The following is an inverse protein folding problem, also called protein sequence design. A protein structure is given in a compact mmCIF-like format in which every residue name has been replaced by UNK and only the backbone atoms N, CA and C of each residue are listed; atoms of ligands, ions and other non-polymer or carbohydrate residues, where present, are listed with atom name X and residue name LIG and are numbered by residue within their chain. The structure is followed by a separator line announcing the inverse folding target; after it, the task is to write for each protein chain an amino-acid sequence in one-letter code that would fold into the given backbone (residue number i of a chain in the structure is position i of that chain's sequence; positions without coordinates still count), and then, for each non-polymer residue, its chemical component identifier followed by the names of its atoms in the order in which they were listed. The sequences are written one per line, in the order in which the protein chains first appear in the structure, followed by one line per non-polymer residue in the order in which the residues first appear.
data_IF_807460970803
#
_entry.id   IF_807460970803
#
_cell.length_a   1.000
_cell.length_b   1.000
_cell.length_c   1.000
_cell.angle_alpha   90.00
_cell.angle_beta   90.00
_cell.angle_gamma   90.00
#
_symmetry.space_group_name_H-M   'P 1'
#
loop_
_entity.id
_entity.type
_entity.pdbx_description
1 polymer ?
#
# COMPACT_ATOMS: atom_id res chain seq x y z
N UNK A 1 -5.07 4.52 -10.12
CA UNK A 1 -3.90 3.45 -9.72
C UNK A 1 -4.15 3.64 -8.52
N UNK A 2 -5.11 2.16 -8.22
CA UNK A 2 -5.32 1.85 -6.56
C UNK A 2 -4.26 1.65 -5.76
N UNK A 3 -3.82 1.66 -4.20
CA UNK A 3 -2.87 1.41 -3.52
C UNK A 3 -2.27 0.24 -3.56
N UNK A 4 -3.24 -0.68 -3.96
CA UNK A 4 -2.89 -1.99 -4.16
C UNK A 4 -1.86 -1.84 -5.85
N UNK A 5 -2.58 -1.22 -6.53
CA UNK A 5 -1.82 -1.42 -7.86
C UNK A 5 -0.31 -0.75 -7.94
N UNK A 6 -0.36 0.00 -6.93
CA UNK A 6 1.03 0.98 -6.88
C UNK A 6 1.70 -0.05 -6.21
N UNK A 7 1.82 -0.70 -4.90
CA UNK A 7 2.62 -1.56 -4.22
C UNK A 7 3.15 -2.88 -5.14
N UNK A 8 2.23 -3.11 -5.74
CA UNK A 8 2.01 -4.60 -7.42
C UNK A 8 3.30 -4.07 -8.08
N UNK A 9 3.09 -2.70 -8.17
CA UNK A 9 4.15 -2.56 -9.31
C UNK A 9 5.56 -2.30 -8.95
N UNK A 10 5.39 -1.54 -7.13
CA UNK A 10 6.76 -1.34 -6.75
C UNK A 10 7.76 -1.88 -6.24
N UNK A 11 6.87 -3.51 -5.94
CA UNK A 11 7.50 -4.63 -5.58
C UNK A 11 7.56 -5.89 -6.40
N UNK A 12 7.48 -5.70 -7.72
CA UNK A 12 7.43 -6.65 -8.90
C UNK A 12 6.48 -7.85 -8.22
N UNK A 13 5.41 -7.45 -7.54
CA UNK A 13 4.62 -8.72 -7.25
C UNK A 13 5.07 -9.47 -6.27
N UNK A 14 6.16 -9.28 -5.51
CA UNK A 14 6.83 -9.70 -4.73
C UNK A 14 6.73 -9.19 -2.73
N UNK A 15 6.24 -8.00 -3.26
CA UNK A 15 5.89 -7.33 -1.91
C UNK A 15 6.36 -7.64 -0.72
N UNK A 16 7.89 -7.49 -0.78
CA UNK A 16 8.96 -7.53 0.20
C UNK A 16 9.23 -6.35 1.09
N UNK A 17 9.23 -6.26 2.13
CA UNK A 17 9.92 -5.18 2.88
C UNK A 17 10.96 -4.32 2.62
N UNK A 18 11.77 -4.92 1.50
CA UNK A 18 12.92 -4.24 1.70
C UNK A 18 13.09 -4.39 -0.16
N UNK A 19 12.37 -5.07 -0.47
CA UNK A 19 12.13 -5.08 -1.97
C UNK A 19 11.88 -3.69 -3.00
N UNK A 20 12.88 -2.88 -3.47
CA UNK A 20 12.92 -1.52 -3.76
C UNK A 20 12.98 -1.56 -5.38
N UNK A 21 12.15 -1.33 -5.84
CA UNK A 21 12.17 -1.68 -7.58
C UNK A 21 13.94 -0.51 -8.12
N UNK A 22 14.86 -1.33 -8.09
CA UNK A 22 16.31 -1.09 -8.46
C UNK A 22 16.25 -0.74 -10.06
N UNK A 23 15.68 0.21 -10.65
CA UNK A 23 16.09 0.31 -11.84
C UNK A 23 17.24 0.48 -12.10
N UNK A 24 17.78 -0.34 -12.75
CA UNK A 24 19.38 -0.67 -12.90
C UNK A 24 19.30 1.08 -14.22
N UNK A 25 20.34 1.91 -13.98
CA UNK A 25 21.18 2.42 -14.93
C UNK A 25 22.22 2.46 -15.00
N UNK A 26 23.06 2.33 -16.30
CA UNK A 26 24.39 2.74 -16.62
C UNK A 26 24.99 3.97 -16.20
N UNK A 27 26.06 3.94 -15.65
CA UNK A 27 27.16 4.90 -14.54
C UNK A 27 27.41 5.84 -15.46
N UNK A 28 26.30 6.30 -16.49
CA UNK A 28 26.57 7.28 -17.44
C UNK A 28 25.81 8.56 -17.14
N UNK A 29 24.79 8.26 -17.01
CA UNK A 29 23.40 9.21 -17.10
C UNK A 29 23.10 10.86 -15.86
N UNK A 30 23.31 11.96 -16.55
CA UNK A 30 23.77 13.22 -15.28
C UNK A 30 22.24 12.73 -14.83
N UNK A 31 22.40 12.71 -13.13
CA UNK A 31 21.43 12.61 -11.75
C UNK A 31 20.13 13.73 -12.53
N UNK A 32 20.54 14.67 -12.86
CA UNK A 32 19.57 16.39 -13.11
C UNK A 32 18.42 16.17 -13.50
N UNK A 33 18.25 14.96 -14.88
CA UNK A 33 17.31 15.37 -16.08
C UNK A 33 16.97 14.11 -16.13
N UNK A 34 16.80 12.88 -15.47
CA UNK A 34 16.13 11.44 -15.22
C UNK A 34 14.72 11.71 -14.17
N UNK A 35 13.61 12.16 -14.44
CA UNK A 35 12.33 12.08 -13.87
C UNK A 35 11.79 10.18 -14.38
N UNK A 36 12.71 9.37 -13.79
CA UNK A 36 12.47 8.04 -13.10
C UNK A 36 11.28 7.68 -12.29
N UNK A 37 10.37 6.88 -12.63
CA UNK A 37 9.42 6.33 -11.79
C UNK A 37 9.91 5.60 -11.01
N UNK A 38 11.27 6.12 -10.37
CA UNK A 38 11.38 4.89 -9.66
C UNK A 38 10.63 4.96 -8.02
N UNK A 39 10.08 4.34 -7.82
CA UNK A 39 8.97 3.98 -6.51
C UNK A 39 10.12 4.24 -4.70
N UNK A 40 9.72 5.51 -4.33
CA UNK A 40 9.98 5.84 -3.15
C UNK A 40 9.79 4.96 -2.09
N UNK A 41 8.99 4.31 -1.80
CA UNK A 41 7.94 3.08 -1.37
C UNK A 41 9.32 2.19 -0.09
N UNK A 42 9.18 2.40 1.06
CA UNK A 42 9.75 1.56 2.13
C UNK A 42 9.86 1.35 3.40
N UNK A 43 10.22 0.29 4.26
CA UNK A 43 10.37 0.06 5.17
C UNK A 43 8.77 -0.55 5.63
N UNK A 44 8.04 -1.01 6.75
CA UNK A 44 7.30 -2.11 7.28
C UNK A 44 6.24 -1.75 6.70
N UNK A 45 5.52 -0.48 6.27
CA UNK A 45 4.25 -0.47 5.40
C UNK A 45 4.41 0.12 3.83
N UNK A 46 5.97 0.19 3.55
CA UNK A 46 5.76 0.72 2.36
C UNK A 46 5.47 1.73 2.35
N UNK A 47 6.18 2.88 3.36
CA UNK A 47 6.03 4.12 3.18
C UNK A 47 6.00 4.96 1.96
N UNK A 48 5.44 5.43 0.98
CA UNK A 48 5.19 6.33 0.00
C UNK A 48 6.17 7.35 0.45
N UNK A 49 6.95 8.42 -0.29
CA UNK A 49 7.13 9.44 -0.38
C UNK A 49 6.40 10.72 0.34
N UNK A 50 4.93 10.87 0.01
CA UNK A 50 4.01 11.84 0.60
C UNK A 50 3.53 11.21 1.47
N UNK A 51 3.45 9.70 1.83
CA UNK A 51 3.43 8.96 3.41
C UNK A 51 4.33 9.45 4.32
N UNK A 52 5.66 9.10 3.72
CA UNK A 52 6.59 10.02 4.26
C UNK A 52 7.31 11.42 5.31
N UNK A 53 6.70 12.41 4.06
CA UNK A 53 6.64 13.99 4.18
C UNK A 53 5.23 13.85 5.37
N UNK A 54 4.64 13.44 5.24
CA UNK A 54 3.38 14.08 6.25
C UNK A 54 3.50 13.10 7.42
N UNK A 55 4.59 12.27 7.63
CA UNK A 55 4.98 12.19 8.56
C UNK A 55 5.79 12.88 9.27
N UNK A 56 6.38 13.71 8.70
CA UNK A 56 7.78 14.19 8.66
C UNK A 56 9.06 13.74 9.20
N UNK A 57 9.51 13.27 7.83
CA UNK A 57 10.62 12.36 7.48
C UNK A 57 10.31 12.33 6.32
N UNK A 58 11.82 11.11 5.69
CA UNK A 58 11.66 10.66 4.28
C UNK A 58 11.91 9.45 4.05
N UNK A 59 11.91 9.08 2.95
CA UNK A 59 12.17 7.48 1.96
C UNK A 59 13.36 7.40 2.77
N UNK A 60 14.33 7.79 2.33
CA UNK A 60 15.64 7.94 2.18
C UNK A 60 15.96 7.81 3.59
N UNK A 61 15.82 8.59 4.54
CA UNK A 61 15.87 8.45 6.17
C UNK A 61 15.12 6.80 6.88
N UNK A 62 13.85 6.69 6.69
CA UNK A 62 13.09 5.51 6.85
C UNK A 62 14.01 4.50 6.18
N UNK A 63 14.85 4.13 5.26
CA UNK A 63 15.93 3.41 4.60
C UNK A 63 16.87 3.18 5.61
N UNK A 64 17.25 4.26 6.20
CA UNK A 64 18.38 3.81 7.13
C UNK A 64 17.70 3.37 8.84
N UNK A 65 16.68 3.21 8.74
CA UNK A 65 16.04 2.77 9.88
C UNK A 65 16.41 1.37 10.14
N UNK A 66 16.23 0.87 11.09
CA UNK A 66 16.20 -0.31 11.71
C UNK A 66 14.50 -0.37 11.87
N UNK A 67 13.92 -1.55 11.66
CA UNK A 67 12.08 -1.48 11.95
C UNK A 67 11.65 -1.41 13.25
N UNK A 68 12.67 -1.41 14.27
CA UNK A 68 11.99 -0.82 15.54
C UNK A 68 11.84 0.57 15.65
N UNK A 69 13.24 1.64 14.93
CA UNK A 69 13.12 2.92 14.63
C UNK A 69 12.09 3.54 13.61
N UNK A 70 11.24 1.99 12.73
CA UNK A 70 9.70 2.79 12.20
C UNK A 70 8.81 2.39 12.86
N UNK A 71 8.87 2.03 13.93
CA UNK A 71 7.50 2.01 14.67
C UNK A 71 6.76 3.10 15.41
N UNK A 72 7.49 4.33 15.78
CA UNK A 72 6.83 5.31 15.90
C UNK A 72 5.89 5.97 14.41
N UNK A 73 6.80 5.61 13.55
CA UNK A 73 6.54 6.39 12.00
C UNK A 73 4.91 5.50 11.49
N UNK A 74 4.98 4.18 12.24
CA UNK A 74 3.84 3.08 11.88
C UNK A 74 2.93 3.48 13.38
N UNK A 75 3.25 3.88 14.08
CA UNK A 75 1.98 4.21 15.07
C UNK A 75 1.19 5.35 14.47
N UNK A 76 2.08 6.31 14.49
CA UNK A 76 1.62 7.87 13.72
C UNK A 76 0.55 7.92 12.83
N UNK A 77 0.62 6.81 11.65
CA UNK A 77 0.34 6.50 10.34
C UNK A 77 -1.22 5.57 10.83
N UNK A 78 -1.25 4.80 11.53
CA UNK A 78 -2.32 4.64 12.09
C UNK A 78 -3.32 5.39 12.82
N UNK A 79 -2.46 5.97 13.82
CA UNK A 79 -3.46 7.08 14.53
C UNK A 79 -3.85 8.30 13.38
N UNK A 80 -2.72 8.92 12.18
CA UNK A 80 -3.42 9.52 11.15
C UNK A 80 -4.82 8.93 10.23
N UNK A 81 -4.82 7.56 10.10
CA UNK A 81 -5.81 6.67 9.53
C UNK A 81 -6.92 6.25 9.89
N UNK A 82 -7.15 6.07 11.40
CA UNK A 82 -7.94 5.93 12.49
C UNK A 82 -9.04 6.54 12.38
N UNK A 83 -10.20 6.08 12.24
CA UNK A 83 -11.72 6.61 12.09
C UNK A 83 -12.56 6.03 13.68
N UNK A 84 -13.36 6.46 13.40
CA UNK A 84 -14.82 6.42 14.66
C UNK A 84 -15.07 4.62 14.72
N UNK A 85 -15.25 4.01 13.90
CA UNK A 85 -15.68 2.90 13.29
C UNK A 85 -13.88 2.12 13.48
N UNK A 86 -13.13 2.28 13.19
CA UNK A 86 -12.15 1.77 13.25
C UNK A 86 -11.64 0.22 14.27
N UNK A 87 -11.77 -0.69 14.37
CA UNK A 87 -11.26 -1.42 15.15
C UNK A 87 -9.91 -2.68 14.84
N UNK A 88 -9.17 -2.16 15.39
CA UNK A 88 -7.83 -3.03 15.19
C UNK A 88 -7.22 -4.08 15.92
N UNK A 89 -8.24 -5.05 16.86
CA UNK A 89 -8.90 -6.14 16.79
C UNK A 89 -8.87 -6.98 15.76
N UNK A 90 -9.47 -6.28 14.63
CA UNK A 90 -10.01 -7.21 13.32
C UNK A 90 -8.75 -7.13 12.21
N UNK A 91 -8.40 -8.16 11.97
CA UNK A 91 -7.30 -8.06 10.92
C UNK A 91 -7.48 -7.43 9.56
N UNK A 92 -8.60 -7.05 9.12
CA UNK A 92 -9.28 -6.39 8.13
C UNK A 92 -8.73 -4.74 7.69
N UNK A 93 -9.22 -4.15 9.16
CA UNK A 93 -9.21 -3.06 9.42
C UNK A 93 -7.88 -2.14 9.60
N UNK A 94 -6.74 -3.52 10.00
CA UNK A 94 -5.41 -3.54 10.04
C UNK A 94 -4.42 -3.16 8.67
N UNK A 95 -5.30 -4.20 7.84
CA UNK A 95 -4.88 -4.28 6.66
C UNK A 95 -5.53 -3.34 5.54
N UNK A 96 -6.72 -2.66 5.91
CA UNK A 96 -7.53 -1.87 4.83
C UNK A 96 -6.25 -0.33 5.34
N UNK A 97 -6.04 -0.53 6.94
CA UNK A 97 -5.50 0.90 7.58
C UNK A 97 -4.45 1.23 6.37
N UNK A 98 -3.35 -0.60 6.07
CA UNK A 98 -2.00 0.20 5.29
C UNK A 98 -2.73 0.24 3.77
N UNK A 99 -3.44 -0.58 2.86
CA UNK A 99 -3.70 -0.76 1.27
C UNK A 99 -5.01 0.16 0.94
N UNK A 100 -5.62 0.01 1.91
CA UNK A 100 -7.11 0.95 1.45
C UNK A 100 -7.68 2.36 2.59
N UNK A 101 -7.13 2.77 3.33
CA UNK A 101 -7.60 3.44 3.98
C UNK A 101 -8.52 4.14 4.06
N UNK A 102 -9.06 4.76 2.77
CA UNK A 102 -10.86 5.26 2.76
C UNK A 102 -11.28 4.23 2.89
N UNK A 103 -11.61 2.73 3.47
CA UNK A 103 -12.15 2.03 3.77
C UNK A 103 -12.32 0.98 5.16
N UNK A 104 -11.20 1.51 6.04
CA UNK A 104 -11.01 1.18 7.01
C UNK A 104 -12.73 1.66 7.95
N UNK A 105 -12.59 1.18 9.12
CA UNK A 105 -14.05 0.71 9.79
C UNK A 105 -15.03 0.85 8.78
N UNK A 106 -15.33 -0.12 7.38
CA UNK A 106 -16.84 0.09 7.29
C UNK A 106 -16.87 -1.69 6.80
N UNK A 107 -16.56 -2.45 7.46
CA UNK A 107 -16.58 -3.52 7.21
C UNK A 107 -15.82 -4.32 5.99
N UNK A 108 -16.42 -5.40 6.41
CA UNK A 108 -15.88 -6.42 5.38
C UNK A 108 -16.43 -6.81 3.83
N UNK A 109 -17.93 -6.19 4.16
CA UNK A 109 -18.55 -6.49 2.88
C UNK A 109 -18.70 -4.68 2.23
N UNK A 110 -17.81 -3.84 2.51
CA UNK A 110 -17.70 -2.60 2.29
C UNK A 110 -17.50 -2.57 0.53
N UNK A 111 -17.94 -2.16 -0.64
CA UNK A 111 -17.60 -2.35 -1.69
C UNK A 111 -16.59 -1.35 -2.15
N UNK A 112 -15.70 -1.55 -2.13
CA UNK A 112 -14.39 -0.61 -2.45
C UNK A 112 -14.99 -0.30 -4.43
N UNK A 113 -15.00 -1.11 -4.90
CA UNK A 113 -15.28 -0.95 -6.79
C UNK A 113 -16.09 -1.86 -7.12
N UNK A 114 -16.46 -1.09 -8.36
CA UNK A 114 -17.94 -1.92 -9.20
C UNK A 114 -17.86 -1.47 -10.22
N UNK A 115 -18.19 -2.91 -11.15
CA UNK A 115 -18.07 -2.81 -12.49
C UNK A 115 -18.36 -1.37 -13.43
N UNK A 116 -17.54 -1.21 -14.52
CA UNK A 116 -18.15 0.10 -14.93
C UNK A 116 -17.55 1.08 -14.46
N UNK A 117 -16.62 1.32 -13.03
CA UNK A 117 -15.68 2.00 -12.76
C UNK A 117 -14.38 1.69 -12.73
N UNK A 118 -13.53 2.95 -13.23
CA UNK A 118 -12.22 3.09 -13.66
C UNK A 118 -11.77 1.80 -12.44
N UNK A 119 -11.89 2.02 -10.94
CA UNK A 119 -11.04 1.63 -9.82
C UNK A 119 -11.38 0.26 -10.32
N UNK A 120 -12.61 -0.17 -10.60
CA UNK A 120 -12.63 -1.92 -10.64
C UNK A 120 -11.93 -2.13 -11.75
N UNK A 121 -12.20 -1.18 -12.90
CA UNK A 121 -11.16 -2.14 -14.17
C UNK A 121 -9.27 -2.26 -13.84
N UNK A 122 -9.06 -1.88 -12.91
CA UNK A 122 -7.77 -1.36 -12.41
C UNK A 122 -7.50 -2.50 -11.65
N UNK A 123 -8.89 -2.65 -11.35
CA UNK A 123 -8.74 -4.16 -10.26
C UNK A 123 -9.35 -5.31 -9.89
N UNK A 124 -9.74 -5.80 -11.63
CA UNK A 124 -10.88 -6.34 -11.54
C UNK A 124 -10.48 -8.27 -11.64
N UNK A 125 -8.94 -7.98 -11.68
CA UNK A 125 -8.74 -9.47 -10.75
C UNK A 125 -8.86 -9.78 -9.54
N UNK A 126 -9.15 -8.29 -8.51
CA UNK A 126 -9.94 -8.81 -6.86
C UNK A 126 -11.14 -9.48 -6.85
N UNK A 127 -12.40 -9.01 -7.56
CA UNK A 127 -13.28 -9.79 -8.00
C UNK A 127 -13.70 -11.29 -8.12
N UNK A 128 -13.11 -12.35 -7.87
CA UNK A 128 -12.57 -13.30 -8.05
C UNK A 128 -13.44 -14.60 -7.71
N UNK A 129 -14.38 -14.20 -6.33
CA UNK A 129 -15.05 -15.35 -5.67
C UNK A 129 -16.35 -14.52 -4.54
N UNK A 130 -17.24 -14.63 -5.09
CA UNK A 130 -17.79 -14.80 -6.21
C UNK A 130 -18.02 -13.88 -7.43
N UNK A 131 -18.06 -13.84 -8.06
CA UNK A 131 -17.80 -12.66 -9.74
C UNK A 131 -18.95 -12.26 -9.92
N UNK A 132 -19.02 -10.95 -8.86
CA UNK A 132 -20.71 -10.46 -8.54
C UNK A 132 -20.18 -8.82 -9.01
N UNK A 133 -19.29 -9.01 -9.45
CA UNK A 133 -19.06 -7.03 -10.32
C UNK A 133 -18.92 -6.19 -9.18
N UNK A 134 -18.47 -6.49 -7.95
CA UNK A 134 -18.07 -6.00 -7.00
C UNK A 134 -16.65 -6.16 -6.62
N UNK A 135 -15.76 -5.66 -5.68
CA UNK A 135 -14.43 -5.68 -5.11
C UNK A 135 -14.96 -5.17 -3.60
N UNK A 136 -15.04 -6.06 -2.63
CA UNK A 136 -15.57 -5.68 -1.46
C UNK A 136 -14.26 -5.31 -0.55
N UNK A 137 -13.92 -5.15 0.35
CA UNK A 137 -13.00 -4.69 2.10
C UNK A 137 -12.37 -6.08 2.08
N UNK A 138 -13.41 -7.72 2.02
CA UNK A 138 -12.59 -8.66 2.19
C UNK A 138 -11.98 -9.15 1.13
N UNK A 139 -12.18 -8.94 -0.16
CA UNK A 139 -11.47 -9.48 -1.04
C UNK A 139 -10.33 -8.79 -1.58
N UNK A 140 -9.72 -7.42 -1.41
CA UNK A 140 -9.13 -6.95 -1.30
C UNK A 140 -7.88 -7.17 -0.10
N UNK A 141 -8.33 -7.87 0.99
CA UNK A 141 -7.70 -8.15 2.31
C UNK A 141 -7.20 -9.34 2.20
N UNK A 142 -7.96 -10.16 1.31
CA UNK A 142 -7.74 -11.92 0.93
C UNK A 142 -6.54 -11.46 0.28
N UNK A 143 -6.53 -11.05 -1.04
CA UNK A 143 -5.42 -10.80 -2.36
C UNK A 143 -4.36 -10.36 -1.20
N UNK A 144 -4.42 -9.73 -0.64
CA UNK A 144 -2.72 -9.03 0.41
C UNK A 144 -2.63 -10.19 1.00
N UNK A 145 -3.55 -11.34 1.85
CA UNK A 145 -2.91 -12.49 2.34
C UNK A 145 -2.35 -13.39 1.42
N UNK A 146 -3.40 -13.61 0.52
CA UNK A 146 -2.63 -14.71 -0.37
C UNK A 146 -1.62 -14.41 -1.19
N UNK A 147 -1.24 -13.12 -0.88
CA UNK A 147 0.23 -13.08 -1.72
C UNK A 147 1.60 -12.56 -0.27
N UNK A 148 1.51 -12.95 0.43
CA UNK A 148 2.17 -13.11 1.88
C UNK A 148 2.46 -11.63 1.77
N UNK A 149 1.16 -10.53 1.74
CA UNK A 149 1.64 -9.63 2.59
C UNK A 149 1.27 -8.59 4.09
N UNK A 150 0.83 -9.87 4.69
CA UNK A 150 0.31 -9.41 6.09
C UNK A 150 0.54 -10.87 6.51
#
# INVERSE_FOLDING_TARGET
MGLLSVIDYETRGTFHPYIRNKGTFPSSVKKSSIKTRRSTATGLIQFTQATAEALGTTTESLAFMSQHQQIPYLARYFAQHRKAQTDYSNPDDIALTIFHPASVGQGSDHVIARRGRRSYHQNARLDNSPQDGRITAREYVQEALNRGYL
#
